data_IF_981497906560
#
_entry.id   IF_981497906560
#
_cell.length_a   1.000
_cell.length_b   1.000
_cell.length_c   1.000
_cell.angle_alpha   90.00
_cell.angle_beta   90.00
_cell.angle_gamma   90.00
#
_symmetry.space_group_name_H-M   'P 1'
#
loop_
_entity.id
_entity.type
_entity.pdbx_description
1 polymer ?
#
# COMPACT_ATOMS: atom_id res chain seq x y z
N UNK A 1 4.09 4.62 13.28
CA UNK A 1 5.16 5.62 13.22
C UNK A 1 5.56 6.54 14.10
N UNK A 2 4.19 6.19 15.43
CA UNK A 2 4.64 6.75 16.71
C UNK A 2 5.58 6.22 17.84
N UNK A 3 5.23 4.32 17.48
CA UNK A 3 5.77 3.61 18.42
C UNK A 3 7.53 3.54 17.71
N UNK A 4 8.37 3.46 16.44
CA UNK A 4 9.45 3.65 16.15
C UNK A 4 9.92 4.98 16.73
N UNK A 5 9.37 6.31 16.47
CA UNK A 5 9.64 7.47 17.57
C UNK A 5 9.85 6.96 18.80
N UNK A 6 9.16 6.34 19.57
CA UNK A 6 9.56 6.03 20.94
C UNK A 6 10.41 5.13 21.18
N UNK A 7 10.28 4.11 20.62
CA UNK A 7 11.37 3.20 20.47
C UNK A 7 13.20 3.67 20.35
N UNK A 8 12.67 4.88 19.15
CA UNK A 8 14.05 5.76 19.10
C UNK A 8 14.78 6.21 20.40
N UNK A 9 13.88 7.01 21.01
CA UNK A 9 14.14 7.79 21.98
C UNK A 9 14.25 7.22 23.14
N UNK A 10 13.46 6.31 23.67
CA UNK A 10 13.82 5.03 24.96
C UNK A 10 15.53 4.71 24.79
N UNK A 11 15.77 4.15 23.27
CA UNK A 11 16.99 4.03 23.33
C UNK A 11 18.71 4.72 23.16
N UNK A 12 18.00 6.40 23.03
CA UNK A 12 19.01 7.35 23.17
C UNK A 12 19.14 7.17 24.27
N UNK A 13 17.59 7.51 25.12
CA UNK A 13 18.08 7.59 26.54
C UNK A 13 18.69 6.67 27.14
N UNK A 14 18.93 5.87 27.25
CA UNK A 14 19.11 4.71 27.55
C UNK A 14 20.88 4.55 27.60
N UNK A 15 21.20 4.60 26.46
CA UNK A 15 22.76 4.76 26.47
C UNK A 15 23.04 6.31 26.36
N UNK A 16 22.31 6.71 27.10
CA UNK A 16 22.63 8.40 27.43
C UNK A 16 23.48 8.88 26.14
N UNK A 17 22.89 8.93 25.06
CA UNK A 17 23.47 9.52 23.40
C UNK A 17 22.69 10.65 23.55
N UNK A 18 22.15 12.01 24.15
CA UNK A 18 21.44 12.88 23.86
C UNK A 18 22.48 14.06 24.21
N UNK A 19 22.50 14.89 23.55
CA UNK A 19 23.48 15.65 23.59
C UNK A 19 23.24 17.02 24.77
N UNK A 20 24.17 17.16 26.13
CA UNK A 20 23.99 18.08 27.32
C UNK A 20 23.34 19.34 27.13
N UNK A 21 23.75 20.01 26.14
CA UNK A 21 23.77 21.27 25.80
C UNK A 21 22.61 21.70 24.59
N UNK A 22 22.31 21.00 23.73
CA UNK A 22 21.12 20.47 23.12
C UNK A 22 20.64 19.65 22.58
N UNK A 23 19.46 19.16 23.82
CA UNK A 23 18.58 18.48 23.81
C UNK A 23 18.19 18.28 22.24
N UNK A 24 18.03 18.43 20.97
CA UNK A 24 17.76 18.57 19.60
C UNK A 24 18.60 17.43 19.04
N UNK A 25 19.83 17.28 19.56
CA UNK A 25 20.98 16.56 18.96
C UNK A 25 21.09 15.03 19.53
N UNK A 26 21.69 14.07 18.85
CA UNK A 26 22.13 12.85 18.88
C UNK A 26 23.86 12.38 18.67
N UNK A 27 24.48 12.29 19.57
CA UNK A 27 25.52 11.15 19.72
C UNK A 27 25.68 9.95 19.19
N UNK A 28 25.51 9.52 17.97
CA UNK A 28 25.71 8.52 17.51
C UNK A 28 26.90 7.34 18.17
N UNK A 29 26.13 6.30 18.67
CA UNK A 29 27.16 5.14 19.21
C UNK A 29 27.41 4.32 17.76
N UNK A 30 28.40 3.53 18.08
CA UNK A 30 29.34 2.47 16.93
C UNK A 30 28.02 1.85 16.40
N UNK A 31 26.71 1.31 17.14
CA UNK A 31 25.78 0.55 16.31
C UNK A 31 24.90 1.07 15.33
N UNK A 32 24.30 2.19 16.04
CA UNK A 32 24.02 3.59 14.50
C UNK A 32 24.78 4.13 13.99
N UNK A 33 25.68 4.22 14.07
CA UNK A 33 26.97 4.42 12.93
C UNK A 33 27.07 3.40 12.26
N UNK A 34 27.31 2.26 12.49
CA UNK A 34 27.35 0.94 11.55
C UNK A 34 25.98 0.41 10.87
N UNK A 35 24.70 0.90 11.73
CA UNK A 35 23.85 0.77 10.58
C UNK A 35 23.15 1.96 9.89
N UNK A 36 23.42 3.21 10.20
CA UNK A 36 23.65 4.18 9.00
C UNK A 36 24.98 4.82 8.26
N UNK A 37 25.89 3.62 8.59
CA UNK A 37 27.17 4.27 8.22
C UNK A 37 27.53 3.79 6.49
N UNK A 38 26.32 3.74 5.44
CA UNK A 38 26.51 3.67 4.06
C UNK A 38 26.70 4.86 3.10
N UNK A 39 27.05 5.82 4.01
CA UNK A 39 27.52 7.31 3.50
C UNK A 39 28.49 8.28 4.70
N UNK A 40 28.75 8.17 5.60
CA UNK A 40 29.19 8.79 6.74
C UNK A 40 30.84 8.77 7.13
N UNK A 41 31.66 9.17 6.91
CA UNK A 41 32.88 9.54 6.98
C UNK A 41 32.72 9.65 8.49
N UNK A 42 34.15 9.15 8.71
CA UNK A 42 34.48 8.41 10.24
C UNK A 42 35.03 8.97 11.01
N UNK A 43 33.98 10.86 11.77
CA UNK A 43 34.46 11.66 12.30
C UNK A 43 33.38 12.82 12.46
N UNK A 44 33.13 12.51 13.88
CA UNK A 44 32.04 13.01 14.77
C UNK A 44 30.61 13.41 14.11
N UNK A 45 29.28 12.23 13.92
CA UNK A 45 28.24 12.30 13.37
C UNK A 45 27.47 12.97 14.17
N UNK A 46 27.28 14.12 15.19
CA UNK A 46 26.20 14.30 15.93
C UNK A 46 25.40 14.71 14.70
N UNK A 47 23.54 14.23 14.93
CA UNK A 47 22.57 14.08 14.03
C UNK A 47 21.83 14.71 15.00
N UNK A 48 20.52 15.35 14.27
CA UNK A 48 19.11 15.72 14.64
C UNK A 48 17.83 14.28 15.16
N UNK A 49 17.36 14.11 15.93
CA UNK A 49 16.27 13.35 15.97
C UNK A 49 15.37 13.09 14.82
N UNK A 50 15.23 14.40 13.91
CA UNK A 50 14.20 14.00 12.74
C UNK A 50 15.50 13.85 11.64
N UNK A 51 16.93 13.83 11.68
CA UNK A 51 17.53 13.14 10.54
C UNK A 51 17.57 10.97 10.92
N UNK A 52 17.98 11.37 12.64
CA UNK A 52 18.10 9.89 13.16
C UNK A 52 16.39 8.71 13.00
N UNK A 53 15.24 9.72 13.27
CA UNK A 53 14.31 8.93 12.81
C UNK A 53 14.00 8.21 11.26
N UNK A 54 14.44 9.55 10.44
CA UNK A 54 14.25 9.27 9.10
C UNK A 54 15.08 8.63 8.61
N UNK A 55 16.61 8.35 8.36
CA UNK A 55 17.27 7.26 8.36
C UNK A 55 16.90 6.19 8.67
N UNK A 56 16.67 6.01 9.98
CA UNK A 56 16.63 4.13 10.38
C UNK A 56 14.99 4.08 10.16
N UNK A 57 14.11 4.92 9.38
CA UNK A 57 12.25 4.38 8.49
C UNK A 57 13.11 3.95 7.53
N UNK A 58 14.12 4.73 7.12
CA UNK A 58 14.39 4.29 5.50
C UNK A 58 15.11 3.35 5.26
N UNK A 59 16.04 2.69 6.65
CA UNK A 59 16.61 1.08 6.31
C UNK A 59 15.34 0.26 6.24
N UNK A 60 14.25 0.29 7.10
CA UNK A 60 13.26 -0.54 7.31
C UNK A 60 12.76 -0.39 6.01
N UNK A 61 12.08 -2.42 6.29
CA UNK A 61 11.22 -2.67 5.05
C UNK A 61 9.94 -2.19 5.64
N UNK A 62 9.68 -1.32 4.38
CA UNK A 62 8.17 -0.76 4.39
C UNK A 62 7.27 -2.03 4.48
N UNK A 63 6.33 -2.07 4.98
CA UNK A 63 4.89 -2.98 5.13
C UNK A 63 3.37 -2.37 5.35
N UNK A 64 2.41 -2.99 4.62
CA UNK A 64 1.30 -2.80 5.05
C UNK A 64 0.70 -4.19 5.78
N UNK A 65 -0.71 -3.24 6.64
CA UNK A 65 -1.26 -4.62 7.05
C UNK A 65 -2.80 -3.92 6.55
N UNK A 66 -3.27 -4.78 5.74
CA UNK A 66 -4.84 -5.08 5.50
C UNK A 66 -5.98 -5.49 6.75
N UNK A 67 -6.81 -4.40 7.19
CA UNK A 67 -8.11 -4.61 7.87
C UNK A 67 -9.01 -4.62 7.21
N UNK A 68 -10.16 -5.49 7.75
CA UNK A 68 -11.24 -5.30 7.48
C UNK A 68 -12.23 -4.89 8.38
N UNK A 69 -13.21 -4.52 8.56
CA UNK A 69 -14.63 -3.67 9.52
C UNK A 69 -14.31 -4.44 10.97
N UNK A 70 -13.98 -5.47 11.55
CA UNK A 70 -13.76 -5.81 12.41
C UNK A 70 -12.31 -6.46 13.14
N UNK A 71 -11.47 -5.42 12.42
CA UNK A 71 -10.02 -5.39 13.00
C UNK A 71 -9.20 -6.81 12.72
N UNK A 72 -9.80 -7.71 12.06
CA UNK A 72 -8.93 -8.79 11.85
C UNK A 72 -8.16 -8.45 10.58
N UNK A 73 -6.91 -8.84 10.61
CA UNK A 73 -6.03 -8.68 9.70
C UNK A 73 -6.01 -9.57 8.77
N UNK A 74 -6.01 -9.15 7.71
CA UNK A 74 -6.77 -10.31 6.83
C UNK A 74 -5.19 -10.59 5.92
N UNK A 75 -4.26 -9.59 6.00
CA UNK A 75 -2.84 -10.02 5.39
C UNK A 75 -1.40 -8.98 5.77
N UNK A 76 0.11 -9.42 6.05
CA UNK A 76 0.73 -8.61 6.31
C UNK A 76 1.32 -9.13 5.33
N UNK A 77 1.86 -7.90 4.47
CA UNK A 77 2.85 -7.67 3.25
C UNK A 77 4.13 -7.00 3.27
N UNK A 78 5.16 -7.76 3.00
CA UNK A 78 6.08 -7.44 3.06
C UNK A 78 6.25 -6.56 1.55
N UNK A 79 6.68 -4.80 1.59
CA UNK A 79 6.96 -3.99 0.27
C UNK A 79 5.89 -2.80 0.14
N UNK A 80 5.81 -1.97 -0.70
CA UNK A 80 4.61 -1.44 -0.80
C UNK A 80 3.14 -1.63 -1.56
N UNK A 81 2.33 -1.26 -0.82
CA UNK A 81 0.88 -1.60 -0.88
C UNK A 81 0.68 -0.98 -2.35
N UNK A 82 0.29 -2.14 -3.24
CA UNK A 82 -0.25 -2.31 -4.77
C UNK A 82 -1.78 -1.75 -4.59
N UNK A 83 -1.96 -0.78 -5.40
CA UNK A 83 -3.26 -0.20 -5.36
C UNK A 83 -4.13 -1.37 -6.45
N UNK A 84 -5.36 -1.07 -6.53
CA UNK A 84 -6.54 -1.49 -7.34
C UNK A 84 -6.34 -1.15 -8.59
N UNK A 85 -5.75 -1.72 -9.53
CA UNK A 85 -5.60 -1.11 -11.04
C UNK A 85 -6.40 -1.77 -11.65
N UNK A 86 -8.13 -0.17 -12.41
CA UNK A 86 -8.71 -0.52 -12.95
C UNK A 86 -8.53 -0.47 -14.43
N UNK A 87 -9.07 -1.16 -15.40
CA UNK A 87 -8.25 -1.21 -17.05
C UNK A 87 -9.38 -1.52 -17.92
N UNK A 88 -9.72 -0.77 -18.84
CA UNK A 88 -10.21 -1.31 -20.05
C UNK A 88 -9.32 -1.62 -21.64
N UNK A 89 -9.53 -2.63 -21.64
CA UNK A 89 -8.80 -3.28 -22.92
C UNK A 89 -10.28 -3.69 -23.97
N UNK A 90 -9.41 -3.48 -25.37
CA UNK A 90 -10.78 -4.34 -26.35
C UNK A 90 -10.39 -5.63 -26.66
N UNK A 91 -10.50 -6.68 -26.79
CA UNK A 91 -10.56 -8.31 -27.52
C UNK A 91 -10.51 -8.36 -28.65
N UNK A 92 -11.64 -8.20 -29.42
CA UNK A 92 -12.34 -8.60 -30.30
C UNK A 92 -13.16 -7.28 -31.27
N UNK A 93 -12.96 -6.91 -32.68
CA UNK A 93 -13.74 -5.65 -32.68
C UNK A 93 -13.81 -4.54 -31.52
N UNK A 94 -15.24 -4.03 -31.30
CA UNK A 94 -15.62 -2.89 -30.66
C UNK A 94 -15.62 -3.85 -28.97
N UNK A 95 -15.68 -4.83 -29.07
CA UNK A 95 -15.76 -5.85 -27.46
C UNK A 95 -15.40 -5.48 -26.36
N UNK A 96 -15.09 -4.08 -25.64
CA UNK A 96 -14.60 -3.58 -24.56
C UNK A 96 -14.59 -4.80 -23.39
N UNK A 97 -13.59 -4.75 -22.28
CA UNK A 97 -13.66 -5.45 -21.47
C UNK A 97 -12.64 -4.93 -19.83
N UNK A 98 -13.78 -4.97 -18.72
CA UNK A 98 -12.81 -4.43 -17.76
C UNK A 98 -11.90 -5.29 -17.31
N UNK A 99 -10.76 -4.71 -16.75
CA UNK A 99 -9.75 -5.84 -16.27
C UNK A 99 -9.91 -5.41 -14.82
N UNK A 100 -9.49 -6.31 -13.90
CA UNK A 100 -9.38 -5.95 -12.06
C UNK A 100 -8.05 -6.18 -11.51
N UNK A 101 -7.11 -5.53 -11.18
CA UNK A 101 -5.97 -6.07 -10.77
C UNK A 101 -5.95 -5.90 -9.22
N UNK A 102 -4.83 -6.45 -8.73
CA UNK A 102 -4.37 -6.43 -7.21
C UNK A 102 -5.52 -6.56 -6.03
N UNK A 103 -6.76 -7.26 -6.56
CA UNK A 103 -8.17 -7.48 -5.56
C UNK A 103 -7.48 -8.39 -4.42
N UNK A 104 -6.49 -9.77 -4.17
CA UNK A 104 -6.03 -10.17 -3.34
C UNK A 104 -5.25 -9.63 -2.53
N UNK A 105 -4.59 -8.50 -3.09
CA UNK A 105 -3.57 -7.79 -1.96
C UNK A 105 -4.78 -6.85 -0.37
N UNK A 106 -5.93 -6.71 -1.28
CA UNK A 106 -6.90 -5.99 -0.33
C UNK A 106 -7.58 -7.45 0.49
N UNK A 107 -6.96 -9.01 0.79
CA UNK A 107 -8.13 -10.15 1.25
C UNK A 107 -9.57 -10.01 0.68
N UNK A 108 -9.63 -9.81 -0.58
CA UNK A 108 -11.00 -9.72 -1.30
C UNK A 108 -10.98 -10.72 -1.65
N UNK A 109 -12.18 -11.91 -1.49
CA UNK A 109 -12.13 -13.02 -2.90
C UNK A 109 -12.74 -13.33 -3.65
N UNK A 110 -11.86 -13.47 -4.70
CA UNK A 110 -12.16 -13.04 -6.02
C UNK A 110 -13.59 -14.08 -6.78
N UNK A 111 -13.59 -15.04 -5.88
CA UNK A 111 -15.02 -15.83 -6.32
C UNK A 111 -16.02 -15.17 -5.48
N UNK A 112 -15.92 -14.25 -5.04
CA UNK A 112 -17.06 -13.40 -4.24
C UNK A 112 -17.36 -12.60 -5.07
N UNK A 113 -16.39 -11.77 -5.33
CA UNK A 113 -16.04 -10.24 -6.27
C UNK A 113 -17.09 -10.51 -7.33
N UNK A 114 -16.35 -11.88 -8.65
CA UNK A 114 -17.24 -12.35 -9.68
C UNK A 114 -18.52 -12.40 -9.45
N UNK A 115 -19.20 -13.35 -8.29
CA UNK A 115 -20.11 -12.99 -8.66
C UNK A 115 -21.34 -12.19 -8.22
N UNK A 116 -20.42 -11.22 -7.11
CA UNK A 116 -21.15 -9.51 -7.10
C UNK A 116 -20.85 -8.89 -8.73
N UNK A 117 -20.17 -8.90 -9.28
CA UNK A 117 -19.90 -8.19 -10.46
C UNK A 117 -21.12 -9.05 -11.68
N UNK A 118 -20.78 -10.12 -11.33
CA UNK A 118 -22.06 -10.76 -12.45
C UNK A 118 -23.50 -10.55 -12.30
N UNK A 119 -24.08 -10.72 -10.74
CA UNK A 119 -25.05 -10.22 -10.59
C UNK A 119 -25.40 -8.59 -10.54
N UNK A 120 -24.75 -7.99 -10.34
CA UNK A 120 -25.03 -6.57 -10.33
C UNK A 120 -24.58 -5.67 -12.31
N UNK A 121 -23.95 -6.33 -12.73
CA UNK A 121 -23.94 -5.96 -13.75
C UNK A 121 -24.66 -6.87 -15.08
N UNK A 122 -24.93 -7.82 -14.84
CA UNK A 122 -25.58 -8.93 -16.02
C UNK A 122 -24.65 -9.23 -16.93
N UNK A 123 -23.44 -9.11 -16.41
CA UNK A 123 -21.98 -9.88 -17.58
C UNK A 123 -21.35 -10.81 -16.86
N UNK A 124 -21.09 -11.39 -17.80
CA UNK A 124 -19.91 -12.54 -17.58
C UNK A 124 -18.49 -11.77 -17.20
N UNK A 125 -18.02 -12.94 -15.96
CA UNK A 125 -16.94 -12.22 -15.38
C UNK A 125 -16.02 -13.76 -15.27
N UNK A 126 -14.51 -13.27 -15.39
CA UNK A 126 -13.54 -14.58 -15.19
C UNK A 126 -12.20 -14.12 -15.08
N UNK A 127 -11.82 -15.27 -14.29
CA UNK A 127 -10.39 -14.72 -13.19
C UNK A 127 -9.53 -15.25 -13.84
N UNK A 128 -8.36 -14.49 -14.45
CA UNK A 128 -7.21 -14.91 -15.20
C UNK A 128 -6.07 -14.79 -14.04
N UNK A 129 -4.93 -15.36 -14.40
CA UNK A 129 -3.59 -15.48 -13.78
C UNK A 129 -2.83 -14.94 -14.70
N UNK A 130 -2.24 -13.53 -14.43
CA UNK A 130 -1.22 -12.68 -15.67
C UNK A 130 -0.21 -12.34 -14.70
N UNK A 131 1.19 -12.76 -14.74
CA UNK A 131 2.29 -12.43 -14.19
C UNK A 131 2.09 -13.23 -13.10
N UNK A 132 1.70 -14.10 -12.62
CA UNK A 132 1.56 -14.85 -11.52
C UNK A 132 0.36 -14.24 -10.05
N UNK A 133 -0.26 -12.90 -10.94
CA UNK A 133 -1.34 -12.33 -10.33
C UNK A 133 -2.42 -12.44 -10.67
N UNK A 134 -3.23 -12.64 -9.67
CA UNK A 134 -4.72 -12.88 -10.06
C UNK A 134 -5.34 -11.57 -10.82
N UNK A 135 -6.00 -11.53 -12.06
CA UNK A 135 -6.75 -10.43 -12.47
C UNK A 135 -7.75 -10.80 -12.85
N UNK A 136 -9.48 -9.96 -12.31
CA UNK A 136 -10.93 -10.60 -12.51
C UNK A 136 -11.01 -9.83 -13.76
N UNK A 137 -11.95 -10.19 -15.00
CA UNK A 137 -11.96 -9.67 -16.01
C UNK A 137 -13.71 -9.56 -16.07
N UNK A 138 -14.43 -8.53 -16.56
CA UNK A 138 -15.65 -8.35 -16.69
C UNK A 138 -16.17 -8.15 -18.07
N UNK A 139 -17.11 -8.47 -18.55
CA UNK A 139 -17.84 -8.19 -19.70
C UNK A 139 -17.93 -6.73 -19.94
N UNK A 140 -17.67 -5.76 -21.54
CA UNK A 140 -18.00 -4.33 -21.08
C UNK A 140 -17.19 -3.65 -20.01
N UNK A 141 -17.41 -2.17 -20.29
CA UNK A 141 -17.07 -0.83 -19.50
C UNK A 141 -17.85 -0.86 -18.71
N UNK A 142 -17.22 -1.23 -17.23
CA UNK A 142 -17.67 -1.57 -15.89
C UNK A 142 -16.79 -0.63 -14.95
N UNK A 143 -16.11 0.09 -15.40
CA UNK A 143 -15.09 0.72 -14.37
C UNK A 143 -15.76 1.44 -13.20
N UNK A 144 -17.45 2.06 -13.68
CA UNK A 144 -18.11 3.00 -12.45
C UNK A 144 -18.68 1.73 -11.38
N UNK A 145 -19.43 0.74 -12.05
CA UNK A 145 -19.85 -0.17 -11.36
C UNK A 145 -18.56 -0.97 -10.16
N UNK A 146 -17.46 -1.33 -11.15
CA UNK A 146 -16.28 -1.73 -9.94
C UNK A 146 -15.76 -0.56 -8.90
N UNK A 147 -15.60 0.09 -9.90
CA UNK A 147 -15.21 1.40 -8.68
C UNK A 147 -16.28 1.38 -7.62
N UNK A 148 -17.65 1.41 -7.77
CA UNK A 148 -18.52 1.67 -6.55
C UNK A 148 -18.73 0.14 -5.52
N UNK A 149 -18.77 -0.67 -6.60
CA UNK A 149 -19.01 -2.06 -5.02
C UNK A 149 -17.53 -2.11 -4.33
N UNK A 150 -16.08 -1.49 -4.81
CA UNK A 150 -15.32 -1.76 -4.58
C UNK A 150 -15.55 -0.65 -2.68
N UNK A 151 -15.47 0.45 -3.48
CA UNK A 151 -15.59 1.46 -1.81
C UNK A 151 -16.99 1.48 -1.26
N UNK A 152 -18.14 0.66 -1.72
CA UNK A 152 -19.59 0.92 -1.06
C UNK A 152 -19.59 -0.63 0.27
N UNK A 153 -19.81 -1.46 -0.90
CA UNK A 153 -19.20 -2.87 -0.35
C UNK A 153 -18.17 -3.37 0.67
N UNK A 154 -17.30 -3.37 -0.12
CA UNK A 154 -16.05 -3.62 0.45
C UNK A 154 -14.78 -2.46 1.38
N UNK A 155 -15.38 -0.94 1.32
CA UNK A 155 -15.05 0.11 2.27
C UNK A 155 -13.39 0.56 1.58
N UNK A 156 -13.36 -0.10 0.64
CA UNK A 156 -11.83 0.74 -0.06
C UNK A 156 -11.47 1.87 0.04
N UNK A 157 -10.58 2.21 0.65
CA UNK A 157 -10.61 4.14 0.35
C UNK A 157 -10.18 4.51 -0.88
N UNK A 158 -10.69 5.51 -2.04
CA UNK A 158 -10.79 6.22 -3.35
C UNK A 158 -9.08 5.92 -3.56
N UNK A 159 -8.02 6.37 -2.27
CA UNK A 159 -6.70 6.89 -2.33
C UNK A 159 -5.93 5.31 -2.90
N UNK A 160 -6.63 3.97 -2.74
CA UNK A 160 -5.96 2.91 -3.24
C UNK A 160 -6.27 2.31 -4.48
N UNK A 161 -7.58 3.31 -5.29
CA UNK A 161 -8.15 2.69 -6.50
C UNK A 161 -7.62 3.58 -7.31
N UNK A 162 -6.83 2.64 -8.53
CA UNK A 162 -6.73 3.92 -10.04
C UNK A 162 -7.31 3.05 -10.78
N UNK A 163 -7.58 3.82 -12.36
CA UNK A 163 -8.18 3.75 -13.47
C UNK A 163 -9.45 4.50 -12.98
N UNK A 164 -9.75 4.81 -12.68
CA UNK A 164 -11.72 5.84 -12.58
C UNK A 164 -11.52 6.85 -13.75
N UNK A 165 -10.06 7.52 -14.27
CA UNK A 165 -10.43 8.03 -15.38
C UNK A 165 -10.86 7.41 -16.94
N UNK A 166 -10.40 5.90 -16.91
CA UNK A 166 -11.16 5.17 -17.70
C UNK A 166 -12.63 5.11 -17.85
N UNK A 167 -13.13 5.38 -16.98
CA UNK A 167 -14.51 5.33 -16.66
C UNK A 167 -15.58 5.92 -18.05
N UNK A 168 -16.45 5.26 -18.19
CA UNK A 168 -17.46 5.95 -19.29
C UNK A 168 -18.46 7.19 -18.88
N UNK A 169 -17.88 8.26 -19.12
CA UNK A 169 -18.29 9.58 -18.57
C UNK A 169 -20.15 9.28 -18.72
N UNK A 170 -20.42 9.74 -18.05
CA UNK A 170 -21.93 10.04 -17.83
C UNK A 170 -22.50 11.07 -18.83
N UNK A 171 -23.48 10.62 -19.30
CA UNK A 171 -24.17 11.45 -20.28
C UNK A 171 -25.18 12.22 -19.60
N UNK A 172 -25.24 13.37 -19.79
CA UNK A 172 -26.28 14.43 -19.22
C UNK A 172 -27.33 14.10 -20.19
#
# INVERSE_FOLDING_TARGET
MKDIKKHIVDYVSKEKLQDDTNKTLVHLNDTLKAMLLSKTTSEDIVITYEQLIKEITGKMTQSYQVTMNNDQILSQYKGKLKPIDLQVATRSGNKKVTLVNNLDVYGIDLKEFCKLCQHGVAASTCINMVNNAAQVQVQGNQIVFVHNLLTEKFNIQKRFIRGLELAPKKKR
#
